data_IF_015983567818
#
_entry.id   IF_015983567818
#
_cell.length_a   1.000
_cell.length_b   1.000
_cell.length_c   1.000
_cell.angle_alpha   90.00
_cell.angle_beta   90.00
_cell.angle_gamma   90.00
#
_symmetry.space_group_name_H-M   'P 1'
#
loop_
_entity.id
_entity.type
_entity.pdbx_description
1 polymer ?
#
# COMPACT_ATOMS: atom_id res chain seq x y z
N UNK A 1 13.71 3.18 -1.28
CA UNK A 1 13.30 2.36 -2.93
C UNK A 1 11.77 2.49 -3.04
N UNK A 2 10.73 2.14 -2.20
CA UNK A 2 9.36 2.07 -2.31
C UNK A 2 8.62 3.57 -2.73
N UNK A 3 9.47 4.32 -1.96
CA UNK A 3 8.29 5.83 -2.07
C UNK A 3 9.28 6.54 -3.12
N UNK A 4 9.98 5.79 -3.84
CA UNK A 4 10.55 6.58 -5.27
C UNK A 4 9.50 6.05 -6.45
N UNK A 5 9.72 4.40 -6.55
CA UNK A 5 8.78 4.49 -7.04
C UNK A 5 7.29 4.77 -7.10
N UNK A 6 7.00 4.80 -6.00
CA UNK A 6 5.54 5.20 -6.04
C UNK A 6 5.10 6.82 -6.42
N UNK A 7 6.06 7.86 -6.23
CA UNK A 7 6.34 9.15 -6.71
C UNK A 7 6.55 9.14 -8.47
N UNK A 8 7.32 8.12 -8.72
CA UNK A 8 7.52 8.43 -10.46
C UNK A 8 6.07 7.60 -10.93
N UNK A 9 5.59 6.69 -10.13
CA UNK A 9 4.05 6.01 -10.83
C UNK A 9 2.75 7.31 -10.30
N UNK A 10 3.12 7.81 -9.45
CA UNK A 10 1.92 8.97 -9.20
C UNK A 10 1.80 10.36 -10.13
N UNK A 11 3.34 10.48 -10.27
CA UNK A 11 3.65 11.49 -11.52
C UNK A 11 3.00 11.37 -12.93
N UNK A 12 3.65 10.09 -13.21
CA UNK A 12 3.38 9.39 -14.63
C UNK A 12 1.51 9.16 -14.78
N UNK A 13 0.61 9.26 -13.54
CA UNK A 13 -0.74 8.99 -14.10
C UNK A 13 -1.46 10.18 -12.40
N UNK A 14 -1.00 11.43 -13.14
CA UNK A 14 -1.97 12.08 -12.17
C UNK A 14 -2.86 12.13 -12.10
N UNK A 15 -3.96 11.33 -12.97
CA UNK A 15 -5.24 11.42 -12.35
C UNK A 15 -5.69 9.92 -11.57
N UNK A 16 -4.36 9.11 -11.14
CA UNK A 16 -4.57 7.74 -10.75
C UNK A 16 -3.85 8.08 -9.47
N UNK A 17 -3.48 8.66 -8.38
CA UNK A 17 -2.42 8.66 -7.86
C UNK A 17 -3.19 7.15 -6.66
N UNK A 18 -2.22 6.86 -6.20
CA UNK A 18 -1.80 5.14 -5.13
C UNK A 18 -2.50 6.11 -3.91
N UNK A 19 -3.51 5.22 -3.26
CA UNK A 19 -4.05 5.18 -2.22
C UNK A 19 -2.82 4.41 -1.08
N UNK A 20 -1.73 4.82 -0.36
CA UNK A 20 -0.53 3.82 0.60
C UNK A 20 -1.14 3.84 1.96
N UNK A 21 -0.83 2.19 2.48
CA UNK A 21 -0.73 1.94 3.73
C UNK A 21 0.15 1.22 3.59
N UNK A 22 0.76 1.25 4.75
CA UNK A 22 1.53 0.79 5.88
C UNK A 22 1.61 -0.17 6.83
N UNK A 23 2.21 -1.67 6.94
CA UNK A 23 1.68 -2.72 7.49
C UNK A 23 3.59 -2.87 7.71
N UNK A 24 3.79 -2.45 8.84
CA UNK A 24 5.26 -2.74 9.98
C UNK A 24 5.39 -4.29 9.64
N UNK A 25 6.04 -4.70 8.32
CA UNK A 25 6.21 -6.38 8.10
C UNK A 25 7.29 -6.62 7.03
N UNK A 26 7.72 -8.18 6.98
CA UNK A 26 8.63 -8.32 6.17
C UNK A 26 7.60 -9.02 4.67
N UNK A 27 8.23 -9.34 3.71
CA UNK A 27 7.45 -9.75 2.49
C UNK A 27 6.54 -10.76 2.69
N UNK A 28 6.76 -11.65 3.74
CA UNK A 28 5.62 -12.82 3.97
C UNK A 28 4.97 -12.79 5.15
N UNK A 29 5.21 -11.42 5.78
CA UNK A 29 4.60 -10.74 6.96
C UNK A 29 3.15 -10.76 6.79
N UNK A 30 2.78 -10.30 5.37
CA UNK A 30 1.43 -9.96 4.97
C UNK A 30 0.30 -11.06 5.41
N UNK A 31 0.77 -11.82 5.19
CA UNK A 31 -0.02 -13.06 4.82
C UNK A 31 -0.24 -13.98 6.31
N UNK A 32 0.85 -13.30 7.50
CA UNK A 32 0.90 -13.94 8.82
C UNK A 32 -0.03 -12.62 9.85
N UNK A 33 -0.22 -11.53 8.85
CA UNK A 33 -1.64 -10.20 9.43
C UNK A 33 -2.59 -10.49 8.74
N UNK A 34 -3.76 -11.28 8.61
CA UNK A 34 -5.09 -11.25 8.09
C UNK A 34 -5.62 -10.03 8.60
N UNK A 35 -5.97 -10.27 9.99
CA UNK A 35 -7.05 -9.07 10.36
C UNK A 35 -6.33 -7.52 9.93
N UNK A 36 -5.17 -7.71 10.04
CA UNK A 36 -4.68 -5.84 10.08
C UNK A 36 -4.63 -5.97 8.68
N UNK A 37 -4.23 -6.75 7.60
CA UNK A 37 -4.36 -6.63 6.23
C UNK A 37 -6.17 -6.39 5.95
N UNK A 38 -6.91 -6.97 6.33
CA UNK A 38 -8.32 -7.01 6.47
C UNK A 38 -9.39 -5.44 6.97
N UNK A 39 -8.74 -5.26 7.66
CA UNK A 39 -9.43 -3.50 8.31
C UNK A 39 -8.48 -2.65 7.43
N UNK A 40 -7.45 -2.65 6.81
CA UNK A 40 -7.18 -1.73 5.60
C UNK A 40 -7.99 -2.23 4.60
N UNK A 41 -8.35 -2.79 3.91
CA UNK A 41 -9.57 -3.34 3.29
C UNK A 41 -10.61 -2.93 3.39
N UNK A 42 -10.98 -2.95 4.43
CA UNK A 42 -12.49 -2.72 4.86
C UNK A 42 -12.80 -1.00 4.93
N UNK A 43 -11.30 -0.80 5.07
CA UNK A 43 -11.29 1.03 4.89
C UNK A 43 -11.31 1.59 3.82
N UNK A 44 -11.46 0.69 2.60
CA UNK A 44 -11.14 1.73 1.43
C UNK A 44 -12.80 1.46 0.84
N UNK A 45 -12.43 2.93 0.14
CA UNK A 45 -14.06 3.41 -0.45
C UNK A 45 -13.99 3.45 -1.62
#
# INVERSE_FOLDING_TARGET
MQDRMIAEADALTPENPFQIHTVDTGHMGIQLRPREVAGILDALV
#
